data_IF_176171145333
#
_entry.id   IF_176171145333
#
_cell.length_a   1.000
_cell.length_b   1.000
_cell.length_c   1.000
_cell.angle_alpha   90.00
_cell.angle_beta   90.00
_cell.angle_gamma   90.00
#
_symmetry.space_group_name_H-M   'P 1'
#
loop_
_entity.id
_entity.type
_entity.pdbx_description
1 polymer ?
#
# COMPACT_ATOMS: atom_id res chain seq x y z
N UNK A 1 -4.64 -16.92 -6.14
CA UNK A 1 -5.43 -16.17 -6.18
C UNK A 1 -5.81 -15.98 -4.83
N UNK A 2 -6.66 -16.66 -3.87
CA UNK A 2 -7.40 -16.64 -3.07
C UNK A 2 -6.32 -16.87 -1.81
N UNK A 3 -5.76 -17.62 -1.61
CA UNK A 3 -4.34 -17.99 -1.19
C UNK A 3 -3.63 -16.46 -0.50
N UNK A 4 -3.13 -15.69 -1.67
CA UNK A 4 -2.68 -14.77 -1.55
C UNK A 4 -3.34 -13.05 -0.74
N UNK A 5 -4.27 -13.42 -1.40
CA UNK A 5 -5.22 -12.07 -0.93
C UNK A 5 -5.93 -12.54 0.51
N UNK A 6 -6.25 -14.10 0.76
CA UNK A 6 -7.10 -13.73 2.29
C UNK A 6 -5.89 -14.05 3.30
N UNK A 7 -4.47 -14.33 3.42
CA UNK A 7 -2.77 -13.92 3.56
C UNK A 7 -2.09 -12.96 3.18
N UNK A 8 -2.69 -12.03 2.96
CA UNK A 8 -2.12 -10.52 2.10
C UNK A 8 -1.56 -10.17 3.79
N UNK A 9 -1.33 -10.08 4.74
CA UNK A 9 -0.33 -9.92 5.63
C UNK A 9 0.57 -11.00 6.12
N UNK A 10 0.35 -12.28 6.01
CA UNK A 10 1.91 -13.00 5.56
C UNK A 10 2.61 -13.08 4.74
N UNK A 11 2.49 -12.59 3.54
CA UNK A 11 3.33 -12.70 2.50
C UNK A 11 4.67 -11.64 3.06
N UNK A 12 5.74 -12.17 2.21
CA UNK A 12 7.23 -12.07 2.38
C UNK A 12 6.73 -10.11 1.50
N UNK A 13 7.19 -9.24 2.38
CA UNK A 13 7.57 -8.07 2.34
C UNK A 13 8.20 -8.18 1.37
N UNK A 14 7.87 -6.79 0.58
CA UNK A 14 8.67 -6.70 -1.33
C UNK A 14 10.05 -5.74 -0.57
N UNK A 15 10.98 -6.73 -1.02
CA UNK A 15 12.88 -6.23 -0.78
C UNK A 15 13.81 -5.06 -1.94
N UNK A 16 12.56 -4.85 -2.82
CA UNK A 16 12.83 -3.69 -4.25
C UNK A 16 12.77 -2.80 -3.63
N UNK A 17 12.57 -2.07 -2.70
CA UNK A 17 12.20 -0.74 -2.40
C UNK A 17 13.24 -0.57 -1.18
N UNK A 18 13.93 0.57 -1.17
CA UNK A 18 14.78 1.49 -0.12
C UNK A 18 13.99 2.56 0.63
N UNK A 19 14.33 2.00 1.87
CA UNK A 19 13.82 2.65 3.11
C UNK A 19 14.48 3.85 3.76
N UNK A 20 14.53 4.57 4.11
CA UNK A 20 15.50 6.18 3.90
C UNK A 20 15.04 6.54 5.30
N UNK A 21 15.84 6.92 6.20
CA UNK A 21 15.58 7.06 7.51
C UNK A 21 15.13 5.91 8.61
N UNK A 22 15.22 4.72 8.19
CA UNK A 22 14.80 3.81 9.56
C UNK A 22 16.30 4.01 10.22
N UNK A 23 16.30 4.37 11.65
CA UNK A 23 17.44 3.70 12.03
C UNK A 23 16.57 3.12 14.03
N UNK A 24 17.45 2.54 14.88
CA UNK A 24 17.26 1.87 15.46
C UNK A 24 15.94 2.73 16.76
N UNK A 25 16.54 4.23 16.60
CA UNK A 25 15.87 4.39 17.37
C UNK A 25 14.42 5.56 17.04
N UNK A 26 14.47 5.55 15.80
CA UNK A 26 13.36 6.49 15.08
C UNK A 26 11.88 5.84 15.55
N UNK A 27 10.77 6.98 15.73
CA UNK A 27 9.67 6.79 15.32
C UNK A 27 9.03 5.82 14.55
N UNK A 28 8.27 4.96 14.77
CA UNK A 28 7.45 4.63 13.72
C UNK A 28 6.26 4.99 13.45
N UNK A 29 5.38 5.88 14.43
CA UNK A 29 4.53 6.38 14.53
C UNK A 29 4.11 7.19 12.97
N UNK A 30 2.64 6.78 12.55
CA UNK A 30 2.12 7.34 11.30
C UNK A 30 0.84 8.23 11.04
N UNK A 31 1.13 9.42 11.10
CA UNK A 31 0.09 10.24 11.55
C UNK A 31 -0.72 10.28 10.29
N UNK A 32 -0.05 10.46 9.21
CA UNK A 32 -0.27 10.21 7.31
C UNK A 32 0.76 9.88 6.66
N UNK A 33 0.40 8.86 5.74
CA UNK A 33 1.09 8.24 4.65
C UNK A 33 0.40 9.09 3.62
N UNK A 34 1.60 9.48 2.81
CA UNK A 34 1.42 10.62 1.28
C UNK A 34 2.75 10.13 0.32
N UNK A 35 2.42 10.28 -0.96
CA UNK A 35 2.64 10.08 -1.54
C UNK A 35 3.77 11.08 -1.72
N UNK A 36 4.79 10.54 -2.61
CA UNK A 36 6.18 12.11 -2.76
C UNK A 36 5.17 12.67 -4.26
N UNK A 37 5.96 14.28 -4.10
CA UNK A 37 5.43 15.37 -5.24
C UNK A 37 6.38 15.19 -6.60
N UNK A 38 6.00 15.24 -7.67
CA UNK A 38 6.43 15.71 -8.64
C UNK A 38 6.27 16.92 -9.10
N UNK A 39 7.28 17.78 -9.45
CA UNK A 39 7.62 18.94 -9.61
C UNK A 39 6.49 19.64 -10.75
N UNK A 40 6.26 20.58 -10.68
CA UNK A 40 5.85 21.11 -11.99
C UNK A 40 3.80 20.47 -11.93
N UNK A 41 3.87 19.33 -11.33
CA UNK A 41 2.41 18.74 -11.77
C UNK A 41 1.25 19.33 -10.48
N UNK A 42 0.07 19.07 -10.27
CA UNK A 42 -1.08 19.39 -9.81
C UNK A 42 -1.67 17.98 -9.47
N UNK A 43 -2.58 18.31 -8.66
CA UNK A 43 -3.78 17.37 -8.19
C UNK A 43 -3.70 15.97 -8.19
N UNK A 44 -3.88 14.86 -8.91
CA UNK A 44 -3.73 13.67 -8.30
C UNK A 44 -2.42 13.36 -9.74
N UNK A 45 -2.04 13.92 -10.67
CA UNK A 45 -0.75 14.00 -11.46
C UNK A 45 0.53 13.94 -10.63
N UNK A 46 -0.20 14.80 -9.85
CA UNK A 46 1.51 15.30 -8.83
C UNK A 46 1.91 14.41 -7.82
N UNK A 47 1.50 13.22 -7.63
CA UNK A 47 1.92 12.52 -6.88
C UNK A 47 2.74 11.23 -7.27
N UNK A 48 4.04 11.43 -7.12
CA UNK A 48 4.76 10.08 -7.24
C UNK A 48 4.70 9.00 -6.23
N UNK A 49 4.12 8.17 -7.17
CA UNK A 49 3.62 6.84 -7.06
C UNK A 49 5.09 5.46 -6.46
N UNK A 50 6.17 6.38 -7.24
CA UNK A 50 7.22 5.37 -7.10
C UNK A 50 7.79 5.99 -5.20
N UNK A 51 7.11 6.27 -4.38
CA UNK A 51 7.58 7.55 -3.29
C UNK A 51 6.89 7.78 -2.20
N UNK A 52 6.92 7.03 -1.02
CA UNK A 52 6.07 7.03 0.52
C UNK A 52 6.54 7.74 1.14
N UNK A 53 6.14 8.81 1.60
CA UNK A 53 6.48 9.56 3.11
C UNK A 53 5.42 8.82 4.18
N UNK A 54 6.71 8.07 4.46
CA UNK A 54 5.80 7.04 5.44
C UNK A 54 5.53 8.17 6.78
N UNK A 55 6.35 9.06 7.40
CA UNK A 55 6.08 10.08 8.27
C UNK A 55 7.45 10.88 7.85
N UNK A 56 8.04 11.97 8.91
CA UNK A 56 8.78 12.97 9.12
C UNK A 56 10.25 12.61 8.97
N UNK A 57 10.84 11.23 9.53
CA UNK A 57 12.27 10.49 9.54
C UNK A 57 11.82 9.58 8.55
N UNK A 58 10.97 8.73 8.09
CA UNK A 58 10.80 7.56 7.37
C UNK A 58 10.30 7.78 5.85
N UNK A 59 10.84 7.49 4.70
CA UNK A 59 10.51 7.72 3.38
C UNK A 59 11.01 5.86 2.70
N UNK A 60 9.85 5.70 1.81
CA UNK A 60 9.76 4.41 1.42
C UNK A 60 10.22 4.85 -0.20
N UNK A 61 11.54 4.70 -1.20
CA UNK A 61 11.44 4.68 -2.28
C UNK A 61 11.79 3.79 -3.23
N UNK A 62 11.71 4.06 -4.57
CA UNK A 62 11.98 3.01 -5.76
C UNK A 62 10.62 1.67 -5.79
N UNK A 63 9.73 2.30 -5.10
CA UNK A 63 7.97 1.31 -5.20
C UNK A 63 7.99 1.12 -6.96
N UNK A 64 7.65 0.09 -7.54
CA UNK A 64 7.62 -0.29 -8.96
C UNK A 64 5.85 0.38 -9.04
N UNK A 65 5.96 1.15 -10.27
CA UNK A 65 4.24 1.40 -10.97
C UNK A 65 3.64 0.65 -11.21
N UNK A 66 4.28 -1.11 -11.69
CA UNK A 66 3.48 -2.15 -11.97
C UNK A 66 2.34 -2.32 -10.44
N UNK A 67 2.86 -1.92 -9.45
CA UNK A 67 2.40 -2.68 -8.32
C UNK A 67 0.99 -1.30 -7.86
N UNK A 68 0.95 -0.39 -9.25
CA UNK A 68 -0.35 0.59 -9.10
C UNK A 68 -1.64 0.07 -10.22
N UNK A 69 -0.80 -0.66 -10.91
CA UNK A 69 -1.68 -1.53 -11.38
C UNK A 69 -3.32 -2.84 -11.26
N UNK A 70 -2.95 -2.98 -9.70
CA UNK A 70 -3.89 -4.00 -8.91
C UNK A 70 -4.67 -3.51 -8.29
N UNK A 71 -5.61 -2.91 -9.03
CA UNK A 71 -6.82 -1.98 -8.71
C UNK A 71 -8.15 -2.74 -8.13
N UNK A 72 -8.41 -2.31 -6.72
CA UNK A 72 -9.95 -2.96 -6.28
C UNK A 72 -10.83 -1.71 -5.89
N UNK A 73 -11.70 -1.64 -6.37
CA UNK A 73 -12.51 -0.77 -6.40
C UNK A 73 -12.00 0.24 -7.86
N UNK A 74 -11.94 1.46 -7.04
CA UNK A 74 -11.73 2.59 -8.02
C UNK A 74 -10.34 3.42 -7.49
N UNK A 75 -9.53 2.08 -6.91
CA UNK A 75 -7.98 2.53 -6.50
C UNK A 75 -6.92 1.53 -6.43
N UNK A 76 -6.01 1.39 -6.17
CA UNK A 76 -5.05 0.60 -6.15
C UNK A 76 -5.12 -0.04 -4.70
N UNK A 77 -4.76 -1.00 -4.75
CA UNK A 77 -4.39 -1.53 -3.15
C UNK A 77 -3.45 -0.84 -2.62
N UNK A 78 -2.03 -0.09 -2.97
CA UNK A 78 -1.51 0.66 -2.36
C UNK A 78 -2.22 2.18 -1.99
N UNK A 79 -2.69 2.45 -3.13
CA UNK A 79 -3.69 3.95 -2.77
C UNK A 79 -4.94 3.79 -1.15
N UNK A 80 -5.31 2.54 -1.53
CA UNK A 80 -6.25 2.35 -0.35
C UNK A 80 -5.20 2.41 1.34
N UNK A 81 -4.34 1.65 1.01
CA UNK A 81 -3.29 1.73 2.30
C UNK A 81 -3.02 3.08 2.57
N UNK A 82 -2.74 3.84 1.07
CA UNK A 82 -1.76 5.33 1.59
C UNK A 82 -2.87 6.32 2.23
N UNK A 83 -4.26 5.64 2.00
CA UNK A 83 -5.49 6.85 2.42
C UNK A 83 -6.13 6.50 3.42
N UNK A 84 -5.62 5.39 4.08
CA UNK A 84 -6.39 4.90 5.40
C UNK A 84 -5.49 4.52 6.62
N UNK A 85 -4.18 4.14 6.28
CA UNK A 85 -3.15 3.74 7.35
C UNK A 85 -2.76 5.60 7.82
N UNK A 86 -3.05 5.63 9.30
CA UNK A 86 -2.87 6.60 9.68
C UNK A 86 -3.66 7.05 11.05
N UNK A 87 -3.94 7.51 11.71
CA UNK A 87 -4.64 8.46 12.20
C UNK A 87 -5.76 9.59 11.76
N UNK A 88 -7.03 9.16 11.81
CA UNK A 88 -8.40 9.95 11.49
C UNK A 88 -9.45 10.06 12.49
N UNK A 89 -9.71 11.20 12.45
CA UNK A 89 -10.88 11.77 13.50
C UNK A 89 -12.50 11.67 12.58
N UNK A 90 -13.07 11.28 12.89
CA UNK A 90 -14.51 11.19 12.39
C UNK A 90 -15.50 12.51 12.95
N UNK A 91 -15.74 14.02 11.86
CA UNK A 91 -16.31 14.84 12.11
C UNK A 91 -17.75 14.99 13.40
N UNK A 92 -18.61 13.92 12.59
CA UNK A 92 -19.40 13.82 13.37
C UNK A 92 -19.62 13.32 14.60
N UNK A 93 -18.69 11.77 15.10
CA UNK A 93 -18.73 11.10 16.40
C UNK A 93 -17.51 11.52 17.07
N UNK A 94 -16.40 12.37 16.44
CA UNK A 94 -15.65 12.20 16.85
C UNK A 94 -14.61 11.11 17.49
N UNK A 95 -15.01 9.84 17.13
CA UNK A 95 -14.26 8.52 17.24
C UNK A 95 -12.74 8.80 16.29
N UNK A 96 -11.77 8.24 16.96
CA UNK A 96 -10.86 8.36 16.80
C UNK A 96 -10.34 6.83 16.00
N UNK A 97 -9.66 6.75 14.54
CA UNK A 97 -9.34 5.75 14.15
C UNK A 97 -7.80 5.85 13.93
N UNK A 98 -6.99 4.54 15.08
CA UNK A 98 -6.04 5.30 15.14
C UNK A 98 -5.20 3.55 14.49
N UNK A 99 -4.65 3.70 13.61
CA UNK A 99 -3.96 2.61 12.95
C UNK A 99 -2.69 2.31 14.08
N UNK A 100 -1.89 3.36 14.29
CA UNK A 100 -0.81 2.66 15.51
C UNK A 100 -1.40 2.25 16.96
N UNK A 101 -2.45 2.45 16.92
CA UNK A 101 -2.96 1.73 18.35
C UNK A 101 -2.99 0.44 18.01
N UNK A 102 -3.48 -0.15 16.85
CA UNK A 102 -3.22 -1.88 16.51
C UNK A 102 -2.12 -2.35 16.37
N UNK A 103 -1.14 -1.64 15.51
CA UNK A 103 -0.05 -2.66 15.74
C UNK A 103 0.90 -2.35 17.14
N UNK A 104 0.48 -1.21 18.01
CA UNK A 104 0.48 -1.81 19.52
C UNK A 104 -0.03 -2.72 20.33
N UNK A 105 -1.10 -3.20 20.18
CA UNK A 105 -2.02 -3.87 20.59
C UNK A 105 -1.46 -4.93 19.98
N UNK A 106 -1.30 -5.57 18.86
CA UNK A 106 -0.39 -6.64 18.13
C UNK A 106 1.07 -7.10 18.84
N UNK A 107 1.77 -5.97 19.22
CA UNK A 107 3.13 -5.69 19.92
C UNK A 107 4.22 -5.60 18.12
N UNK A 108 3.87 -5.57 16.99
CA UNK A 108 4.49 -5.03 16.10
C UNK A 108 4.72 -3.70 15.60
N UNK A 109 5.09 -3.31 16.00
CA UNK A 109 5.83 -1.79 15.31
C UNK A 109 6.24 -1.24 13.91
N UNK A 110 6.33 -2.49 13.72
CA UNK A 110 6.71 -2.49 12.16
C UNK A 110 5.30 -2.93 10.88
N UNK A 111 4.13 -3.04 11.75
CA UNK A 111 2.85 -3.21 11.11
C UNK A 111 2.73 -2.93 9.68
N UNK A 112 2.85 -1.50 10.04
CA UNK A 112 2.27 -0.47 8.91
C UNK A 112 3.45 -0.78 8.31
N UNK A 113 4.42 -0.56 8.12
CA UNK A 113 5.79 -0.14 7.28
C UNK A 113 5.61 -2.12 6.38
N UNK A 114 5.43 -2.65 7.16
CA UNK A 114 5.28 -4.65 6.84
C UNK A 114 4.52 -4.71 6.12
N UNK A 115 2.94 -4.09 6.24
CA UNK A 115 1.91 -3.91 5.50
C UNK A 115 2.40 -3.23 4.11
N UNK A 116 2.74 -2.10 3.92
CA UNK A 116 3.15 -1.46 2.79
C UNK A 116 3.70 -2.00 1.57
N UNK A 117 4.84 -2.83 2.47
CA UNK A 117 5.96 -3.64 1.19
C UNK A 117 5.22 -5.07 0.98
N UNK A 118 4.21 -6.00 2.06
CA UNK A 118 3.72 -6.67 1.37
C UNK A 118 2.39 -6.46 0.16
N UNK A 119 1.64 -5.57 0.34
CA UNK A 119 0.66 -4.99 -0.53
C UNK A 119 1.53 -4.91 -1.71
N UNK A 120 2.43 -4.09 -1.58
CA UNK A 120 3.33 -4.15 -3.35
C UNK A 120 3.89 -5.81 -3.50
N UNK A 121 3.70 -6.43 -2.76
CA UNK A 121 3.98 -7.97 -3.10
C UNK A 121 2.95 -8.14 -3.85
N UNK A 122 1.61 -8.51 -3.16
CA UNK A 122 0.64 -8.95 -3.34
C UNK A 122 0.14 -8.40 -4.41
N UNK A 123 0.38 -6.85 -4.94
CA UNK A 123 0.22 -6.22 -6.23
C UNK A 123 0.80 -6.66 -7.26
N UNK A 124 1.79 -7.17 -6.99
CA UNK A 124 2.68 -7.30 -7.89
C UNK A 124 2.80 -8.83 -8.49
N UNK A 125 2.60 -9.50 -7.73
CA UNK A 125 1.95 -11.19 -7.81
C UNK A 125 0.42 -11.30 -8.62
N UNK A 126 0.00 -10.77 -7.94
CA UNK A 126 -1.70 -10.80 -8.42
C UNK A 126 -2.05 -10.21 -10.18
N UNK A 127 -0.78 -9.36 -10.32
CA UNK A 127 -0.72 -8.79 -12.03
C UNK A 127 -0.17 -10.21 -12.84
N UNK A 128 0.86 -10.99 -12.24
CA UNK A 128 1.88 -11.80 -12.91
C UNK A 128 0.54 -12.94 -12.91
N UNK A 129 -0.30 -13.05 -12.26
CA UNK A 129 -1.28 -14.21 -12.29
C UNK A 129 -2.35 -13.82 -13.04
N UNK A 130 -2.52 -13.12 -13.55
CA UNK A 130 -3.79 -12.30 -14.00
C UNK A 130 -3.52 -12.16 -15.23
N UNK A 131 -2.18 -11.51 -15.55
CA UNK A 131 -1.46 -11.72 -16.88
C UNK A 131 -1.36 -12.94 -17.63
N UNK A 132 -1.31 -14.19 -16.52
CA UNK A 132 -0.99 -15.47 -17.21
C UNK A 132 -2.15 -16.16 -17.40
N UNK A 133 -3.52 -15.26 -17.19
CA UNK A 133 -4.51 -16.34 -17.30
C UNK A 133 -4.85 -16.43 -19.08
N UNK A 134 -5.70 -17.81 -19.11
CA UNK A 134 -5.57 -17.81 -20.68
C UNK A 134 -6.60 -16.90 -21.21
N UNK A 135 -6.29 -16.95 -22.98
CA UNK A 135 -7.30 -15.93 -23.28
C UNK A 135 -8.61 -16.06 -22.99
N UNK A 136 -9.48 -15.08 -22.89
CA UNK A 136 -11.27 -15.95 -23.10
C UNK A 136 -11.54 -16.40 -24.29
N UNK A 137 -12.28 -17.22 -23.93
CA UNK A 137 -12.70 -18.27 -25.24
C UNK A 137 -14.12 -18.46 -25.13
N UNK A 138 -15.10 -17.62 -25.79
CA UNK A 138 -16.87 -17.49 -25.59
C UNK A 138 -16.71 -18.45 -26.52
N UNK A 139 -17.97 -19.34 -25.64
CA UNK A 139 -18.49 -20.27 -26.38
C UNK A 139 -19.44 -19.84 -27.73
N UNK A 140 -19.49 -21.02 -28.77
CA UNK A 140 -20.05 -20.65 -30.22
C UNK A 140 -21.98 -19.97 -29.87
N UNK A 141 -22.13 -20.85 -28.79
CA UNK A 141 -23.48 -20.68 -29.08
C UNK A 141 -24.23 -19.04 -27.61
N UNK A 142 -22.50 -18.44 -27.43
CA UNK A 142 -23.07 -17.14 -25.95
C UNK A 142 -22.34 -16.04 -26.91
N UNK A 143 -22.35 -15.87 -28.56
CA UNK A 143 -22.08 -14.91 -29.12
C UNK A 143 -23.35 -13.98 -29.62
#
# INVERSE_FOLDING_TARGET
LSKLHVGYEQVTPYQGCKIVGLTPDVSKIVTKLEYGKIAGKKGAAAKDKTTILYNDSITITGIPLEAQEYVVNRKSALDWVVERCGISVDKDSRIANDYNAFAQEMGDEDYILNLILRVITVSLETMQIVKALPKLTIHPLDR
#
